data_IF_820485438211
#
_entry.id   IF_820485438211
#
_cell.length_a   1.000
_cell.length_b   1.000
_cell.length_c   1.000
_cell.angle_alpha   90.00
_cell.angle_beta   90.00
_cell.angle_gamma   90.00
#
_symmetry.space_group_name_H-M   'P 1'
#
loop_
_entity.id
_entity.type
_entity.pdbx_description
1 polymer ?
#
# COMPACT_ATOMS: atom_id res chain seq x y z
N UNK A 1 8.42 25.68 6.10
CA UNK A 1 7.65 26.89 6.87
C UNK A 1 7.27 26.84 8.03
N UNK A 2 7.30 28.16 8.34
CA UNK A 2 7.05 28.66 10.12
C UNK A 2 5.77 28.41 10.40
N UNK A 3 6.00 27.44 12.30
CA UNK A 3 4.17 27.69 12.87
C UNK A 3 3.74 28.26 12.92
N UNK A 4 2.51 28.75 12.11
CA UNK A 4 1.51 30.75 12.97
C UNK A 4 0.59 30.09 13.69
N UNK A 5 0.43 28.87 14.00
CA UNK A 5 -0.29 28.30 14.82
C UNK A 5 -0.69 29.23 16.62
N UNK A 6 1.03 29.70 16.72
CA UNK A 6 0.72 30.30 18.33
C UNK A 6 -0.15 31.85 17.88
N UNK A 7 0.49 32.03 17.30
CA UNK A 7 0.22 33.72 16.48
C UNK A 7 -1.68 34.11 16.61
N UNK A 8 -1.83 32.49 15.75
CA UNK A 8 -3.47 32.83 15.56
C UNK A 8 -4.24 32.68 16.41
N UNK A 9 -3.40 31.74 17.83
CA UNK A 9 -4.12 31.14 19.00
C UNK A 9 -4.13 32.30 19.77
N UNK A 10 -3.12 33.36 19.95
CA UNK A 10 -3.02 34.83 20.73
C UNK A 10 -4.04 35.41 20.05
N UNK A 11 -4.29 35.52 18.79
CA UNK A 11 -6.23 36.47 18.07
C UNK A 11 -7.05 36.00 18.21
N UNK A 12 -7.40 34.27 18.40
CA UNK A 12 -8.39 33.71 19.25
C UNK A 12 -8.65 34.04 20.54
N UNK A 13 -7.79 34.17 21.04
CA UNK A 13 -7.55 34.23 22.49
C UNK A 13 -8.09 35.99 22.90
N UNK A 14 -7.91 36.65 21.92
CA UNK A 14 -8.11 38.02 21.91
C UNK A 14 -9.78 38.70 21.76
N UNK A 15 -10.29 37.31 20.70
CA UNK A 15 -11.81 37.57 20.51
C UNK A 15 -12.58 36.62 21.09
N UNK A 16 -12.57 36.33 22.50
CA UNK A 16 -13.03 35.23 23.36
C UNK A 16 -13.53 33.30 22.84
N UNK A 17 -12.63 33.54 21.57
CA UNK A 17 -12.59 32.67 20.26
C UNK A 17 -11.79 31.44 21.39
N UNK A 18 -11.84 29.79 21.18
CA UNK A 18 -11.07 28.67 21.26
C UNK A 18 -10.09 28.78 20.71
N UNK A 19 -9.16 28.48 21.27
CA UNK A 19 -7.45 27.83 20.83
C UNK A 19 -8.38 26.93 19.58
N UNK A 20 -6.81 27.32 17.91
CA UNK A 20 -6.96 26.48 17.23
C UNK A 20 -6.12 24.60 17.44
N UNK A 21 -5.30 25.17 18.44
CA UNK A 21 -4.78 23.48 18.28
C UNK A 21 -5.68 22.69 19.57
N UNK A 22 -6.69 22.01 19.83
CA UNK A 22 -7.12 21.11 20.74
C UNK A 22 -6.00 20.12 20.81
N UNK A 23 -5.29 19.98 22.31
CA UNK A 23 -4.73 19.15 23.27
C UNK A 23 -5.40 17.74 23.14
N UNK A 24 -6.50 17.01 22.91
CA UNK A 24 -6.83 16.20 22.63
C UNK A 24 -6.79 15.37 21.45
N UNK A 25 -6.34 16.29 20.21
CA UNK A 25 -5.78 15.48 18.97
C UNK A 25 -4.17 15.07 19.11
N UNK A 26 -3.75 14.63 20.02
CA UNK A 26 -2.38 14.22 20.20
C UNK A 26 -2.16 12.64 20.40
N UNK A 27 -1.55 12.01 19.43
CA UNK A 27 -0.92 10.77 19.14
C UNK A 27 -1.24 10.42 20.53
N UNK A 28 -1.25 10.23 21.80
CA UNK A 28 -1.48 9.44 22.83
C UNK A 28 -3.02 9.64 23.62
N UNK A 29 -3.86 10.60 22.89
CA UNK A 29 -4.94 10.98 23.03
C UNK A 29 -5.87 10.08 21.89
N UNK A 30 -5.21 9.47 20.72
CA UNK A 30 -5.84 8.90 19.35
C UNK A 30 -6.06 7.78 19.60
N UNK A 31 -7.55 7.03 19.30
CA UNK A 31 -7.98 6.05 19.23
C UNK A 31 -7.08 5.10 18.80
N UNK A 32 -7.33 3.71 19.31
CA UNK A 32 -6.58 2.73 19.28
C UNK A 32 -6.03 2.28 17.86
N UNK A 33 -7.50 2.35 16.88
CA UNK A 33 -7.12 2.00 15.53
C UNK A 33 -6.15 2.60 14.81
N UNK A 34 -5.77 4.15 14.94
CA UNK A 34 -5.80 5.66 14.46
C UNK A 34 -3.97 4.94 14.90
N UNK A 35 -3.81 4.71 16.38
CA UNK A 35 -2.45 4.44 16.66
C UNK A 35 -1.92 3.09 15.81
N UNK A 36 -2.37 1.84 15.45
CA UNK A 36 -1.82 0.70 15.29
C UNK A 36 -1.18 1.32 13.88
N UNK A 37 -2.84 2.27 13.06
CA UNK A 37 -2.31 2.70 11.49
C UNK A 37 -1.40 3.35 11.53
N UNK A 38 -0.96 4.34 12.50
CA UNK A 38 0.59 5.32 12.53
C UNK A 38 1.61 4.21 12.60
N UNK A 39 1.45 2.87 13.09
CA UNK A 39 2.88 2.25 13.38
C UNK A 39 2.57 1.39 12.04
N UNK A 40 2.07 1.22 11.82
CA UNK A 40 2.16 0.15 10.24
C UNK A 40 2.63 1.36 8.96
N UNK A 41 1.68 2.54 8.88
CA UNK A 41 2.57 3.25 8.30
C UNK A 41 3.49 3.82 8.60
N UNK A 42 4.53 3.77 9.48
CA UNK A 42 5.70 4.04 9.84
C UNK A 42 6.56 2.97 9.56
N UNK A 43 6.29 1.55 9.75
CA UNK A 43 6.68 0.50 9.24
C UNK A 43 6.96 0.42 7.30
N UNK A 44 5.71 0.71 6.65
CA UNK A 44 5.97 1.02 5.51
C UNK A 44 6.94 1.57 4.90
N UNK A 45 7.16 2.69 5.83
CA UNK A 45 7.71 3.91 5.08
C UNK A 45 9.03 3.56 5.34
N UNK A 46 9.69 2.99 6.57
CA UNK A 46 10.94 2.85 7.04
C UNK A 46 11.17 1.34 6.05
N UNK A 47 10.32 0.55 5.11
CA UNK A 47 11.06 -0.52 4.62
C UNK A 47 11.11 0.17 3.48
N UNK A 48 10.23 0.94 3.03
CA UNK A 48 10.14 1.79 1.27
C UNK A 48 11.63 2.82 1.17
N UNK A 49 11.85 3.25 2.26
CA UNK A 49 13.38 3.89 2.68
C UNK A 49 14.53 2.73 2.78
N UNK A 50 14.37 2.30 3.18
CA UNK A 50 15.69 0.92 3.17
C UNK A 50 15.97 0.30 1.78
N UNK A 51 14.88 -0.27 0.80
CA UNK A 51 14.82 -0.73 -0.27
C UNK A 51 15.19 0.35 -1.03
N UNK A 52 14.76 1.63 -1.56
CA UNK A 52 15.29 2.78 -1.87
C UNK A 52 16.85 2.89 -1.62
N UNK A 53 17.06 3.08 -0.88
CA UNK A 53 18.81 2.88 -0.20
C UNK A 53 19.52 1.48 -0.65
N UNK A 54 18.98 0.47 -0.44
CA UNK A 54 19.77 -0.66 -0.78
C UNK A 54 19.69 -1.20 -2.32
N UNK A 55 18.80 -0.50 -3.53
CA UNK A 55 18.40 -0.14 -4.36
C UNK A 55 19.49 -0.76 -5.50
N UNK A 56 20.68 0.60 -5.43
CA UNK A 56 21.78 0.65 -6.26
C UNK A 56 22.96 -0.66 -5.91
N UNK A 57 23.15 -0.87 -4.66
CA UNK A 57 24.13 -1.91 -4.08
C UNK A 57 23.77 -3.71 -4.36
N UNK A 58 22.27 -3.54 -4.24
CA UNK A 58 21.48 -4.56 -4.65
C UNK A 58 21.64 -5.18 -6.21
N UNK A 59 21.54 -3.92 -7.20
CA UNK A 59 21.87 -4.48 -8.55
C UNK A 59 22.98 -4.29 -8.73
N UNK A 60 23.82 -3.59 -8.28
CA UNK A 60 25.56 -3.76 -8.38
C UNK A 60 26.03 -5.39 -8.80
N UNK A 61 26.35 -6.01 -9.93
CA UNK A 61 27.10 -7.01 -9.99
C UNK A 61 28.38 -6.78 -10.34
N UNK A 62 28.86 -5.87 -10.45
CA UNK A 62 30.29 -5.54 -10.04
C UNK A 62 31.27 -5.63 -9.23
N UNK A 63 32.22 -6.44 -9.69
CA UNK A 63 33.09 -7.11 -8.41
C UNK A 63 33.91 -5.93 -7.56
N UNK A 64 34.19 -6.21 -6.31
CA UNK A 64 34.71 -5.38 -5.63
C UNK A 64 35.85 -5.16 -5.97
N UNK A 65 36.39 -3.43 -5.97
CA UNK A 65 37.38 -2.71 -6.74
C UNK A 65 38.67 -3.50 -5.64
N UNK A 66 39.73 -4.02 -6.69
CA UNK A 66 41.18 -4.83 -5.47
C UNK A 66 41.72 -3.24 -5.04
N UNK A 67 41.21 -1.84 -4.74
CA UNK A 67 42.16 -1.00 -4.66
C UNK A 67 41.26 -0.10 -3.33
N UNK A 68 40.37 -0.59 -2.62
CA UNK A 68 39.75 -0.19 -1.49
C UNK A 68 40.22 0.39 -0.23
N UNK A 69 41.48 1.31 -0.37
CA UNK A 69 42.15 1.67 1.12
C UNK A 69 41.97 3.34 0.62
N UNK A 70 41.62 3.91 -0.15
CA UNK A 70 41.83 5.65 -0.27
C UNK A 70 40.93 6.38 -0.31
N UNK A 71 39.35 5.50 -0.61
CA UNK A 71 38.25 6.50 -0.80
C UNK A 71 37.86 7.19 0.57
N UNK A 72 38.21 8.37 0.77
CA UNK A 72 36.89 9.54 1.56
C UNK A 72 35.90 9.15 2.42
N UNK A 73 35.77 9.57 3.33
CA UNK A 73 34.52 9.20 4.52
C UNK A 73 33.62 9.80 3.34
N UNK A 74 32.28 9.39 3.54
CA UNK A 74 31.02 9.65 2.90
C UNK A 74 30.08 9.16 2.30
N UNK A 75 30.40 8.15 1.55
CA UNK A 75 29.41 6.90 1.16
C UNK A 75 30.31 5.69 0.91
N UNK A 76 30.62 4.44 1.62
CA UNK A 76 31.03 3.73 2.00
C UNK A 76 29.87 2.67 0.59
N UNK A 77 30.05 2.36 -0.35
CA UNK A 77 29.21 1.81 -1.23
C UNK A 77 29.19 0.12 -1.43
N UNK A 78 28.62 -0.31 0.05
CA UNK A 78 28.60 -1.46 0.26
C UNK A 78 28.23 -2.51 -0.49
N UNK A 79 28.86 -3.10 -1.55
CA UNK A 79 29.33 -4.47 -2.42
C UNK A 79 28.62 -5.58 -1.49
N UNK A 80 27.39 -5.67 -1.85
CA UNK A 80 26.60 -7.07 -0.82
C UNK A 80 26.89 -8.31 -2.02
N UNK A 81 27.17 -9.40 -1.26
CA UNK A 81 27.38 -10.90 -1.74
C UNK A 81 26.10 -11.35 -2.04
N UNK A 82 26.26 -11.84 -2.99
CA UNK A 82 24.48 -12.51 -3.33
C UNK A 82 23.94 -13.44 -1.93
N UNK A 83 24.65 -14.32 -1.16
CA UNK A 83 24.06 -14.42 0.06
C UNK A 83 23.45 -13.10 0.60
N UNK A 84 24.22 -11.83 1.03
CA UNK A 84 23.68 -10.69 1.86
C UNK A 84 22.13 -10.04 1.12
N UNK A 85 22.26 -10.41 -0.67
CA UNK A 85 21.03 -10.03 -1.46
C UNK A 85 19.99 -11.37 -1.04
N UNK A 86 20.48 -12.72 -1.03
CA UNK A 86 19.16 -13.16 -0.56
C UNK A 86 18.83 -13.16 0.86
N UNK A 87 19.31 -12.52 2.22
CA UNK A 87 19.07 -12.20 3.50
C UNK A 87 17.81 -10.78 3.02
N UNK A 88 18.32 -10.00 2.56
CA UNK A 88 17.43 -8.80 2.17
C UNK A 88 16.20 -9.07 1.92
N UNK A 89 16.08 -10.49 0.78
CA UNK A 89 15.15 -10.43 0.09
C UNK A 89 14.24 -11.42 0.93
N UNK A 90 14.28 -11.96 1.68
CA UNK A 90 13.78 -12.88 2.94
C UNK A 90 13.38 -12.28 3.90
N UNK A 91 13.95 -10.87 4.83
CA UNK A 91 13.76 -9.89 5.35
C UNK A 91 12.95 -9.04 5.11
N UNK A 92 12.82 -8.83 3.69
CA UNK A 92 12.21 -7.88 3.41
C UNK A 92 10.80 -8.38 3.07
N UNK A 93 10.81 -9.74 2.28
CA UNK A 93 9.10 -10.75 2.65
C UNK A 93 8.63 -10.77 3.87
N UNK A 94 9.69 -11.53 4.89
CA UNK A 94 8.83 -11.00 5.94
C UNK A 94 8.31 -10.06 6.60
N UNK A 95 8.50 -9.57 6.44
CA UNK A 95 8.47 -7.64 6.81
C UNK A 95 7.35 -6.99 6.06
N UNK A 96 7.31 -7.69 4.36
CA UNK A 96 6.15 -7.09 3.99
C UNK A 96 4.45 -8.32 4.49
N UNK A 97 4.62 -9.54 4.37
CA UNK A 97 3.81 -10.47 4.74
C UNK A 97 3.33 -10.07 6.60
N UNK A 98 4.28 -9.24 7.54
CA UNK A 98 3.79 -8.90 8.98
C UNK A 98 3.11 -8.23 8.67
N UNK A 99 3.69 -6.81 7.72
CA UNK A 99 2.90 -5.42 7.63
C UNK A 99 1.43 -5.89 6.79
N UNK A 100 1.33 -6.91 5.79
CA UNK A 100 0.01 -7.61 5.29
C UNK A 100 -0.74 -8.33 6.39
N UNK A 101 -0.39 -9.10 7.52
CA UNK A 101 -0.79 -9.72 8.52
C UNK A 101 -1.45 -8.45 9.89
N UNK A 102 -0.92 -7.35 9.64
CA UNK A 102 -1.17 -6.33 10.64
C UNK A 102 -2.22 -5.76 10.29
N UNK A 103 -1.95 -5.43 8.79
CA UNK A 103 -3.51 -4.10 7.95
C UNK A 103 -4.50 -5.13 7.79
N UNK A 104 -4.41 -6.42 8.12
CA UNK A 104 -5.51 -8.14 8.04
C UNK A 104 -6.08 -7.92 8.88
N UNK A 105 -5.52 -7.62 10.46
CA UNK A 105 -5.82 -7.51 12.01
C UNK A 105 -6.90 -6.56 12.38
N UNK A 106 -6.16 -5.22 11.57
CA UNK A 106 -6.66 -4.20 11.68
C UNK A 106 -8.39 -3.47 11.14
N UNK A 107 -8.17 -4.34 10.10
CA UNK A 107 -9.12 -4.74 9.01
C UNK A 107 -10.67 -5.35 10.06
N UNK A 108 -9.77 -6.28 10.33
CA UNK A 108 -10.58 -7.48 11.11
C UNK A 108 -11.33 -6.59 12.22
N UNK A 109 -10.65 -6.14 13.25
CA UNK A 109 -11.16 -5.20 14.22
C UNK A 109 -12.08 -4.39 13.78
N UNK A 110 -12.08 -3.77 12.98
CA UNK A 110 -12.57 -2.40 12.58
C UNK A 110 -14.17 -3.48 12.20
N UNK A 111 -14.37 -4.44 11.37
CA UNK A 111 -15.23 -5.35 10.86
C UNK A 111 -15.81 -5.66 12.18
N UNK A 112 -15.30 -5.89 13.45
CA UNK A 112 -16.34 -6.32 14.46
C UNK A 112 -16.65 -5.09 15.07
N UNK A 113 -15.41 -3.71 14.98
CA UNK A 113 -16.70 -2.54 15.29
C UNK A 113 -18.04 -2.42 14.82
N UNK A 114 -17.86 -2.41 13.39
CA UNK A 114 -18.48 -1.76 12.63
C UNK A 114 -20.06 -3.01 13.34
N UNK A 115 -19.78 -4.14 13.22
CA UNK A 115 -20.91 -5.31 13.48
C UNK A 115 -21.73 -5.17 14.91
N UNK A 116 -20.91 -4.65 15.82
CA UNK A 116 -21.07 -4.27 16.93
C UNK A 116 -21.67 -3.04 17.50
N UNK A 117 -21.65 -1.66 16.69
CA UNK A 117 -22.60 -0.84 16.68
C UNK A 117 -23.34 -0.54 15.92
N UNK A 118 -23.54 -1.43 14.95
CA UNK A 118 -25.01 -2.03 13.89
C UNK A 118 -25.86 -2.70 15.11
N UNK A 119 -25.13 -3.80 15.66
CA UNK A 119 -25.98 -4.28 16.84
C UNK A 119 -26.84 -3.88 17.86
N UNK A 120 -25.95 -2.59 18.54
CA UNK A 120 -25.79 -1.99 19.83
C UNK A 120 -27.09 -1.05 19.01
N UNK A 121 -26.92 -0.16 17.75
CA UNK A 121 -27.72 0.72 16.71
C UNK A 121 -29.33 -0.11 17.36
N UNK A 122 -29.32 -1.36 16.69
CA UNK A 122 -30.28 -1.85 16.45
C UNK A 122 -31.00 -2.22 17.88
N UNK A 123 -30.29 -2.31 18.52
CA UNK A 123 -30.85 -2.62 19.90
C UNK A 123 -30.79 -1.34 20.89
N UNK A 124 -31.17 -0.26 20.72
CA UNK A 124 -30.94 1.08 20.91
C UNK A 124 -32.54 1.36 20.44
N UNK A 125 -32.27 1.52 18.95
CA UNK A 125 -33.74 2.04 18.23
C UNK A 125 -34.89 0.56 18.51
N UNK A 126 -34.48 -0.54 18.70
CA UNK A 126 -35.53 -1.72 19.14
C UNK A 126 -36.06 -1.67 20.07
N UNK A 127 -35.66 -1.55 21.03
CA UNK A 127 -35.73 -1.74 22.79
C UNK A 127 -36.79 -0.63 23.13
N UNK A 128 -36.97 0.61 22.27
CA UNK A 128 -37.68 1.64 22.05
C UNK A 128 -38.93 1.38 21.62
N UNK A 129 -39.66 -0.06 22.14
CA UNK A 129 -40.88 -0.07 21.29
C UNK A 129 -42.31 0.48 21.80
N UNK A 130 -41.50 1.54 22.83
CA UNK A 130 -43.01 3.28 22.55
C UNK A 130 -42.64 3.85 21.20
N UNK A 131 -41.73 3.51 20.39
CA UNK A 131 -41.37 4.44 19.31
C UNK A 131 -42.74 4.23 17.93
N UNK A 132 -42.48 2.72 17.76
CA UNK A 132 -43.88 2.39 16.78
C UNK A 132 -45.46 2.46 17.34
N UNK A 133 -45.96 2.38 18.95
CA UNK A 133 -47.07 3.36 19.07
C UNK A 133 -47.28 4.88 19.45
N UNK A 134 -46.01 5.68 19.22
CA UNK A 134 -45.76 7.03 18.92
C UNK A 134 -45.60 6.94 17.63
N UNK A 135 -45.42 6.34 16.93
CA UNK A 135 -45.04 7.03 15.15
C UNK A 135 -46.69 6.56 14.42
N UNK A 136 -47.43 5.92 15.32
CA UNK A 136 -48.97 6.10 14.59
C UNK A 136 -49.22 6.90 15.16
N UNK A 137 -49.50 7.41 16.22
CA UNK A 137 -50.24 8.36 17.14
C UNK A 137 -49.74 9.97 16.21
N UNK A 138 -48.63 10.00 15.91
CA UNK A 138 -48.16 11.19 15.13
C UNK A 138 -48.68 11.25 13.85
N UNK A 139 -49.91 10.79 12.81
CA UNK A 139 -49.97 10.71 12.16
C UNK A 139 -48.85 10.65 10.59
N UNK A 140 -47.76 9.97 11.03
CA UNK A 140 -46.55 9.55 9.87
C UNK A 140 -46.45 8.35 9.24
N UNK A 141 -46.89 7.75 8.30
CA UNK A 141 -46.23 6.64 7.27
C UNK A 141 -45.13 6.46 8.14
N UNK A 142 -44.87 5.08 7.86
CA UNK A 142 -44.15 4.65 8.33
C UNK A 142 -42.40 4.10 8.47
N UNK A 143 -42.18 5.59 7.54
CA UNK A 143 -40.69 5.72 7.35
C UNK A 143 -39.76 6.38 7.59
N UNK A 144 -40.09 7.39 8.21
CA UNK A 144 -39.15 8.32 9.08
C UNK A 144 -38.39 7.73 10.26
N UNK A 145 -36.92 7.61 10.04
CA UNK A 145 -36.23 7.71 10.71
C UNK A 145 -35.92 8.37 11.73
N UNK A 146 -35.89 7.91 13.38
CA UNK A 146 -35.65 9.42 14.23
C UNK A 146 -34.48 9.98 13.91
N UNK A 147 -34.85 11.54 14.20
CA UNK A 147 -33.67 12.67 13.73
C UNK A 147 -32.34 12.37 14.52
N UNK A 148 -32.50 11.59 15.40
CA UNK A 148 -31.81 11.37 16.73
C UNK A 148 -30.95 10.40 16.21
N UNK A 149 -31.38 9.20 15.26
CA UNK A 149 -31.03 7.82 15.07
C UNK A 149 -30.21 7.97 13.41
N UNK A 150 -30.96 9.31 12.56
CA UNK A 150 -30.32 10.09 11.30
C UNK A 150 -28.96 10.09 11.71
N UNK A 151 -28.51 11.26 12.50
CA UNK A 151 -27.70 11.86 13.06
C UNK A 151 -26.60 10.95 13.66
N UNK A 152 -27.05 9.96 14.80
CA UNK A 152 -25.97 9.32 14.89
C UNK A 152 -25.63 8.25 14.06
N UNK A 153 -26.44 7.96 13.10
CA UNK A 153 -25.58 6.83 12.10
C UNK A 153 -24.82 7.57 10.56
N UNK A 154 -25.30 9.22 10.83
CA UNK A 154 -24.00 9.75 10.03
C UNK A 154 -22.55 9.79 10.47
N UNK A 155 -22.66 10.31 11.73
CA UNK A 155 -21.52 10.03 12.55
C UNK A 155 -20.67 8.99 12.68
N UNK A 156 -21.85 7.63 12.69
CA UNK A 156 -20.80 6.41 12.51
C UNK A 156 -20.28 6.19 10.71
N UNK A 157 -21.29 6.17 9.83
CA UNK A 157 -21.01 6.80 8.51
C UNK A 157 -19.66 7.36 8.38
N UNK A 158 -19.78 8.13 9.06
CA UNK A 158 -18.26 9.13 8.70
C UNK A 158 -16.93 8.77 9.03
N UNK A 159 -17.22 8.40 10.35
CA UNK A 159 -15.84 7.65 11.19
C UNK A 159 -16.10 6.05 10.07
N UNK A 160 -16.48 5.42 9.75
CA UNK A 160 -16.68 4.23 8.95
C UNK A 160 -15.71 4.74 7.47
N UNK A 161 -16.09 5.36 6.72
CA UNK A 161 -15.29 6.17 5.79
C UNK A 161 -14.31 6.81 5.84
N UNK A 162 -13.78 7.43 6.85
CA UNK A 162 -12.10 7.58 7.85
C UNK A 162 -11.64 6.53 7.66
N UNK A 163 -12.27 5.43 8.07
CA UNK A 163 -11.06 4.22 8.79
C UNK A 163 -10.92 3.14 7.42
N UNK A 164 -12.23 3.38 6.92
CA UNK A 164 -11.60 2.29 5.46
C UNK A 164 -10.82 2.67 4.53
N UNK A 165 -10.95 4.55 4.11
CA UNK A 165 -9.73 5.13 3.71
C UNK A 165 -8.21 4.90 3.74
N UNK A 166 -8.50 5.07 5.34
CA UNK A 166 -7.31 4.76 6.01
C UNK A 166 -6.56 3.37 5.78
N UNK A 167 -7.58 2.04 6.05
CA UNK A 167 -7.00 1.27 5.23
C UNK A 167 -6.92 0.37 3.86
N UNK A 168 -7.73 1.94 3.23
CA UNK A 168 -7.18 1.71 1.57
C UNK A 168 -5.61 2.38 1.54
N UNK A 169 -5.52 3.22 1.91
CA UNK A 169 -4.18 3.71 2.23
C UNK A 169 -3.35 3.09 2.20
N UNK A 170 -3.27 2.24 3.50
CA UNK A 170 -2.13 1.35 4.12
C UNK A 170 -2.08 0.21 3.14
N UNK A 171 -3.26 -0.68 2.21
CA UNK A 171 -2.61 -1.18 1.49
C UNK A 171 -1.98 -0.98 0.17
N UNK A 172 -2.58 0.11 -0.05
CA UNK A 172 -1.96 0.97 -1.67
C UNK A 172 -0.66 1.25 -1.33
N UNK A 173 -0.22 1.72 -0.29
CA UNK A 173 1.56 1.93 -0.03
C UNK A 173 1.77 0.70 0.52
N UNK A 174 1.18 -0.22 0.84
CA UNK A 174 2.30 -1.75 0.97
C UNK A 174 2.45 -2.53 -0.18
N UNK A 175 1.39 -2.05 -1.17
CA UNK A 175 1.23 -2.77 -2.83
C UNK A 175 2.38 -2.12 -3.34
N UNK A 176 2.39 -0.38 -3.78
CA UNK A 176 3.85 0.22 -4.27
C UNK A 176 4.96 0.02 -3.59
N UNK A 177 5.05 -0.64 -2.50
CA UNK A 177 6.96 -1.16 -1.25
C UNK A 177 6.81 -2.70 -2.46
N UNK A 178 5.75 -3.58 -2.15
CA UNK A 178 5.81 -4.58 -2.83
C UNK A 178 5.98 -4.98 -4.50
N UNK A 179 5.26 -3.77 -4.92
CA UNK A 179 6.07 -3.28 -6.93
C UNK A 179 7.02 -3.55 -6.79
N UNK A 180 7.77 -2.36 -5.80
CA UNK A 180 9.43 -1.70 -6.13
C UNK A 180 10.12 -3.14 -5.77
N UNK A 181 9.80 -3.75 -4.83
CA UNK A 181 10.49 -4.96 -4.61
C UNK A 181 10.90 -5.92 -5.68
N UNK A 182 9.26 -6.15 -6.12
CA UNK A 182 9.31 -6.88 -7.53
C UNK A 182 10.05 -6.86 -8.52
N UNK A 183 10.25 -5.58 -8.67
CA UNK A 183 10.64 -4.94 -9.85
C UNK A 183 12.47 -5.09 -9.64
N UNK A 184 12.99 -4.83 -8.94
CA UNK A 184 13.96 -4.69 -8.27
C UNK A 184 14.39 -6.72 -8.35
N UNK A 185 14.17 -7.87 -7.56
CA UNK A 185 14.29 -8.86 -8.28
C UNK A 185 14.17 -9.47 -9.17
N UNK A 186 12.97 -9.11 -10.18
CA UNK A 186 12.99 -8.99 -11.36
C UNK A 186 14.74 -9.07 -12.45
N UNK A 187 14.84 -7.31 -11.56
CA UNK A 187 16.01 -6.93 -12.31
C UNK A 187 17.43 -7.78 -12.38
N UNK A 188 17.00 -8.61 -11.33
CA UNK A 188 18.31 -9.29 -10.28
C UNK A 188 18.17 -10.64 -11.39
N UNK A 189 16.76 -11.19 -11.35
CA UNK A 189 17.01 -12.37 -11.87
C UNK A 189 17.09 -12.28 -13.56
N UNK A 190 16.90 -11.88 -13.95
CA UNK A 190 16.88 -11.55 -15.97
C UNK A 190 18.55 -11.16 -15.68
N UNK A 191 19.46 -10.54 -15.12
CA UNK A 191 20.66 -10.29 -15.14
C UNK A 191 21.83 -11.23 -14.84
N UNK A 192 20.73 -12.15 -13.58
CA UNK A 192 21.48 -13.90 -13.27
C UNK A 192 21.77 -14.78 -14.71
N UNK A 193 20.37 -14.80 -15.44
CA UNK A 193 20.17 -15.39 -16.33
C UNK A 193 20.67 -15.15 -17.45
N UNK A 194 20.93 -13.77 -17.87
CA UNK A 194 22.09 -13.25 -18.95
C UNK A 194 23.43 -13.74 -18.73
N UNK A 195 24.09 -13.51 -17.41
CA UNK A 195 25.21 -13.97 -16.96
C UNK A 195 25.51 -15.33 -16.89
N UNK A 196 24.31 -16.10 -16.92
CA UNK A 196 24.42 -17.78 -16.80
C UNK A 196 24.81 -18.13 -18.58
N UNK A 197 23.64 -16.97 -19.69
CA UNK A 197 23.87 -17.16 -20.92
C UNK A 197 25.11 -17.37 -21.48
N UNK A 198 25.66 -15.85 -21.12
CA UNK A 198 26.98 -15.43 -21.87
C UNK A 198 28.21 -16.38 -20.95
N UNK A 199 28.01 -16.96 -19.62
CA UNK A 199 29.62 -17.95 -19.42
C UNK A 199 29.12 -18.98 -20.44
N UNK A 200 27.69 -19.50 -20.43
CA UNK A 200 27.40 -20.55 -21.66
C UNK A 200 28.02 -20.18 -23.20
N UNK A 201 28.28 -18.85 -23.68
CA UNK A 201 29.07 -18.55 -25.03
C UNK A 201 29.65 -18.10 -24.86
N UNK A 202 30.25 -17.93 -23.76
CA UNK A 202 32.16 -17.80 -23.19
C UNK A 202 32.68 -19.17 -23.12
N UNK A 203 32.15 -19.93 -22.61
CA UNK A 203 32.29 -21.03 -22.17
C UNK A 203 33.17 -21.95 -24.00
N UNK A 204 32.01 -21.76 -24.83
CA UNK A 204 31.62 -22.31 -26.23
C UNK A 204 32.67 -22.02 -27.21
N UNK A 205 33.14 -20.38 -26.90
CA UNK A 205 33.91 -19.79 -27.70
C UNK A 205 35.20 -19.57 -27.19
N UNK A 206 35.57 -20.48 -26.15
CA UNK A 206 37.16 -20.72 -25.75
C UNK A 206 37.13 -22.10 -26.03
N UNK A 207 37.74 -21.82 -27.76
CA UNK A 207 38.79 -23.50 -28.23
C UNK A 207 40.47 -22.22 -27.76
N UNK A 208 40.94 -23.78 -28.07
CA UNK A 208 42.23 -23.16 -27.44
C UNK A 208 43.14 -21.94 -28.26
N UNK A 209 42.68 -21.10 -28.12
CA UNK A 209 43.78 -19.58 -29.06
C UNK A 209 45.00 -19.54 -28.47
N UNK A 210 45.93 -20.69 -28.32
CA UNK A 210 47.24 -20.64 -28.21
C UNK A 210 48.69 -19.40 -28.57
N UNK A 211 48.70 -18.92 -27.79
CA UNK A 211 49.34 -17.70 -27.69
C UNK A 211 50.69 -18.13 -28.03
N UNK A 212 51.82 -17.61 -29.22
CA UNK A 212 53.58 -17.43 -28.86
C UNK A 212 53.82 -17.09 -30.38
N UNK A 213 54.17 -15.57 -29.57
CA UNK A 213 56.10 -15.22 -30.56
C UNK A 213 54.89 -14.52 -31.88
N UNK A 214 55.76 -13.82 -32.38
CA UNK A 214 56.95 -12.77 -32.50
C UNK A 214 56.38 -11.04 -33.35
N UNK A 215 57.42 -10.05 -32.56
CA UNK A 215 57.49 -9.09 -33.12
C UNK A 215 57.17 -8.58 -34.75
N UNK A 216 56.01 -7.88 -35.54
CA UNK A 216 55.73 -7.69 -36.24
C UNK A 216 55.38 -5.87 -36.35
N UNK A 217 55.44 -4.80 -37.08
CA UNK A 217 55.04 -3.16 -37.21
C UNK A 217 54.27 -3.51 -38.00
N UNK A 218 52.36 -3.28 -37.59
CA UNK A 218 50.95 -2.90 -38.38
C UNK A 218 51.78 -1.86 -39.83
N UNK A 219 51.51 -2.36 -41.41
CA UNK A 219 50.77 -1.39 -42.17
C UNK A 219 49.30 -1.40 -42.20
N UNK A 220 48.37 0.10 -42.41
CA UNK A 220 47.11 0.02 -42.69
C UNK A 220 46.44 -0.11 -43.81
N UNK A 221 45.83 -1.22 -43.82
CA UNK A 221 45.39 -1.26 -45.69
C UNK A 221 43.74 -1.67 -45.62
N UNK A 222 42.78 -1.18 -45.20
CA UNK A 222 40.93 -0.87 -45.81
C UNK A 222 40.24 -2.59 -46.06
N UNK A 223 38.94 -2.13 -45.95
CA UNK A 223 38.02 -3.70 -45.87
C UNK A 223 37.51 -3.63 -46.88
N UNK A 224 37.86 -4.62 -48.01
CA UNK A 224 36.65 -4.84 -48.91
C UNK A 224 37.77 -7.00 -49.48
N UNK A 225 37.17 -7.77 -49.39
CA UNK A 225 37.07 -8.82 -50.86
C UNK A 225 36.21 -9.73 -49.91
N UNK A 226 34.94 -10.15 -50.81
CA UNK A 226 34.09 -11.78 -50.37
C UNK A 226 35.10 -12.39 -51.66
N UNK A 227 34.54 -13.83 -50.70
CA UNK A 227 34.45 -15.02 -51.45
C UNK A 227 35.53 -16.53 -51.39
N UNK A 228 34.94 -17.12 -50.99
CA UNK A 228 35.06 -18.72 -51.64
C UNK A 228 36.54 -19.39 -50.89
N UNK A 229 36.35 -20.68 -50.60
CA UNK A 229 37.35 -21.41 -51.04
C UNK A 229 38.97 -21.73 -50.61
N UNK A 230 39.01 -22.41 -49.26
CA UNK A 230 40.02 -23.65 -49.38
C UNK A 230 39.87 -24.24 -47.77
N UNK A 231 38.90 -24.53 -47.82
CA UNK A 231 38.57 -26.20 -46.91
C UNK A 231 39.08 -27.23 -47.30
N UNK A 232 40.55 -27.11 -47.57
CA UNK A 232 41.34 -28.41 -47.41
C UNK A 232 42.53 -28.19 -47.28
N UNK A 233 42.57 -28.58 -45.99
CA UNK A 233 43.75 -29.20 -45.22
C UNK A 233 44.03 -29.83 -44.42
N UNK A 234 43.27 -31.20 -44.96
CA UNK A 234 43.03 -32.37 -43.99
C UNK A 234 45.28 -32.65 -43.91
N UNK A 235 45.62 -32.63 -42.83
CA UNK A 235 46.98 -32.80 -42.57
C UNK A 235 47.71 -31.97 -41.46
N UNK A 236 47.50 -32.31 -40.37
CA UNK A 236 48.40 -32.63 -39.27
C UNK A 236 47.68 -32.57 -37.58
N UNK A 237 46.77 -33.92 -37.59
CA UNK A 237 46.70 -33.99 -36.36
C UNK A 237 47.62 -33.90 -35.77
N UNK A 238 48.27 -33.20 -34.89
CA UNK A 238 49.47 -33.23 -33.73
C UNK A 238 48.32 -33.30 -32.37
N UNK A 239 48.50 -34.80 -32.34
CA UNK A 239 48.00 -35.61 -31.38
C UNK A 239 49.01 -35.12 -29.93
N UNK A 240 49.01 -33.88 -29.91
CA UNK A 240 49.72 -33.15 -28.49
C UNK A 240 49.03 -33.81 -27.47
N UNK A 241 49.54 -35.20 -27.20
CA UNK A 241 49.29 -36.50 -25.82
C UNK A 241 49.48 -35.25 -25.07
N UNK A 242 47.80 -34.81 -24.49
CA UNK A 242 47.76 -34.10 -23.23
C UNK A 242 48.86 -34.66 -22.10
N UNK A 243 49.63 -33.94 -21.63
CA UNK A 243 50.20 -34.13 -20.13
C UNK A 243 49.76 -34.90 -19.02
N UNK A 244 49.34 -35.76 -18.43
CA UNK A 244 48.41 -36.83 -18.11
C UNK A 244 47.68 -35.99 -16.31
N UNK A 245 48.67 -34.72 -15.79
CA UNK A 245 48.16 -33.85 -14.97
C UNK A 245 47.26 -32.70 -15.94
N UNK A 246 47.24 -32.35 -16.98
CA UNK A 246 46.36 -31.42 -17.71
C UNK A 246 45.34 -32.23 -18.25
N UNK A 247 45.29 -33.50 -18.15
CA UNK A 247 43.85 -33.93 -18.45
C UNK A 247 43.17 -34.03 -16.84
N UNK A 248 43.75 -34.19 -15.68
CA UNK A 248 43.43 -34.31 -14.74
C UNK A 248 42.72 -33.04 -14.13
N UNK A 249 43.37 -32.00 -14.81
CA UNK A 249 43.22 -30.31 -14.56
C UNK A 249 41.91 -29.90 -15.02
N UNK A 250 41.74 -30.50 -16.10
CA UNK A 250 40.52 -30.30 -17.34
C UNK A 250 39.15 -31.17 -16.75
N UNK A 251 39.28 -32.33 -15.94
CA UNK A 251 38.20 -32.74 -16.03
C UNK A 251 37.90 -32.22 -14.38
N UNK A 252 39.03 -31.94 -13.36
CA UNK A 252 38.45 -31.17 -12.65
C UNK A 252 38.20 -29.56 -12.67
N UNK A 253 38.80 -29.11 -14.07
CA UNK A 253 37.70 -28.07 -14.20
C UNK A 253 36.13 -28.22 -14.92
N UNK A 254 35.79 -28.63 -15.66
CA UNK A 254 34.58 -29.61 -15.95
C UNK A 254 33.82 -29.88 -14.85
N UNK A 255 34.36 -30.71 -13.96
CA UNK A 255 33.65 -30.75 -12.39
C UNK A 255 33.26 -29.63 -12.30
N UNK A 256 34.05 -28.86 -11.66
CA UNK A 256 33.89 -27.52 -10.87
C UNK A 256 33.01 -26.62 -11.72
N UNK A 257 33.16 -26.68 -13.32
CA UNK A 257 32.07 -25.41 -13.89
C UNK A 257 30.76 -26.23 -13.89
N UNK A 258 30.26 -27.50 -13.29
CA UNK A 258 29.20 -28.05 -13.92
C UNK A 258 28.52 -28.19 -12.67
N UNK A 259 29.23 -27.86 -11.19
CA UNK A 259 28.87 -27.35 -9.44
C UNK A 259 28.44 -26.16 -9.87
N UNK A 260 29.33 -25.08 -10.76
CA UNK A 260 29.48 -23.81 -10.15
C UNK A 260 27.60 -23.92 -11.17
N UNK A 261 27.35 -24.32 -12.62
CA UNK A 261 26.46 -23.79 -13.17
C UNK A 261 24.95 -24.97 -12.29
N UNK A 262 25.36 -25.44 -11.33
CA UNK A 262 23.85 -26.17 -10.91
C UNK A 262 23.83 -25.09 -9.86
N UNK A 263 24.78 -24.57 -9.21
CA UNK A 263 24.36 -24.04 -7.87
C UNK A 263 23.55 -22.55 -8.56
N UNK A 264 24.36 -21.98 -9.63
CA UNK A 264 23.63 -20.91 -10.18
C UNK A 264 22.38 -21.16 -10.83
N UNK A 265 21.76 -22.07 -11.28
CA UNK A 265 20.53 -22.64 -11.81
C UNK A 265 19.35 -22.52 -10.43
N UNK A 266 20.00 -23.67 -9.21
CA UNK A 266 19.24 -23.49 -7.91
C UNK A 266 18.76 -22.08 -7.56
N UNK A 267 19.85 -21.05 -7.66
CA UNK A 267 19.48 -19.68 -7.20
C UNK A 267 18.58 -19.15 -8.02
N UNK A 268 18.87 -18.90 -9.45
CA UNK A 268 17.49 -18.75 -9.87
C UNK A 268 16.79 -19.14 -10.19
N UNK A 269 16.25 -20.84 -10.05
CA UNK A 269 14.66 -21.31 -9.37
C UNK A 269 14.31 -20.87 -8.19
N UNK A 270 15.13 -20.92 -6.92
CA UNK A 270 14.83 -20.01 -5.46
C UNK A 270 14.65 -18.42 -5.86
N UNK A 271 14.93 -17.61 -6.66
CA UNK A 271 14.63 -16.18 -6.63
C UNK A 271 13.14 -15.92 -7.47
N UNK A 272 13.07 -17.34 -8.57
CA UNK A 272 11.65 -17.23 -9.14
C UNK A 272 10.47 -17.92 -8.51
N UNK A 273 10.59 -18.84 -7.72
CA UNK A 273 9.50 -18.87 -6.42
C UNK A 273 9.37 -17.68 -5.52
N UNK A 274 10.51 -17.16 -5.33
CA UNK A 274 10.38 -16.02 -4.29
C UNK A 274 9.61 -15.35 -4.69
N UNK A 275 9.65 -14.75 -6.20
CA UNK A 275 8.88 -13.64 -6.97
C UNK A 275 7.34 -14.68 -7.27
N UNK A 276 7.13 -15.51 -7.57
CA UNK A 276 6.12 -16.30 -8.29
C UNK A 276 5.09 -15.71 -6.42
N UNK A 277 5.55 -16.21 -5.37
CA UNK A 277 5.09 -15.95 -3.62
C UNK A 277 5.21 -14.39 -3.61
N UNK A 278 5.57 -13.80 -3.83
CA UNK A 278 5.27 -12.09 -3.42
C UNK A 278 4.47 -11.94 -4.97
N UNK A 279 4.41 -11.68 -6.19
CA UNK A 279 3.67 -12.05 -6.70
C UNK A 279 2.13 -12.29 -6.55
N UNK A 280 1.95 -13.22 -6.00
CA UNK A 280 0.61 -13.86 -5.53
C UNK A 280 0.35 -12.86 -4.72
N UNK A 281 1.16 -12.64 -3.71
CA UNK A 281 0.41 -11.96 -2.56
C UNK A 281 0.03 -10.04 -3.07
N UNK A 282 0.93 -10.03 -3.91
CA UNK A 282 0.74 -8.65 -4.78
C UNK A 282 -0.92 -8.80 -5.87
N UNK A 283 -1.07 -9.67 -5.69
CA UNK A 283 -2.45 -10.08 -6.83
C UNK A 283 -3.69 -10.12 -5.43
N UNK A 284 -3.35 -10.54 -4.62
CA UNK A 284 -4.76 -10.92 -3.56
C UNK A 284 -4.58 -8.88 -2.50
N UNK A 285 -3.65 -8.27 -2.97
CA UNK A 285 -3.77 -6.75 -2.59
C UNK A 285 -4.28 -6.27 -3.78
N UNK A 286 -4.21 -6.14 -4.56
CA UNK A 286 -4.48 -4.98 -6.16
C UNK A 286 -6.49 -6.24 -5.94
N UNK A 287 -6.39 -6.87 -5.76
CA UNK A 287 -7.43 -7.55 -5.97
C UNK A 287 -8.68 -7.15 -4.42
N UNK A 288 -8.34 -6.55 -3.55
CA UNK A 288 -8.80 -6.16 -2.20
C UNK A 288 -8.69 -4.66 -2.47
N UNK A 289 -7.99 -4.01 -3.31
CA UNK A 289 -8.00 -2.31 -3.18
C UNK A 289 -8.68 -2.20 -4.35
N UNK A 290 -9.11 -2.93 -5.32
CA UNK A 290 -10.14 -2.66 -6.44
C UNK A 290 -11.75 -3.37 -5.94
N UNK A 291 -12.07 -4.34 -4.92
CA UNK A 291 -12.99 -4.50 -4.41
C UNK A 291 -13.50 -3.49 -3.48
N UNK A 292 -12.37 -3.05 -2.20
CA UNK A 292 -12.43 -1.42 -1.36
C UNK A 292 -12.59 -0.35 -1.96
N UNK A 293 -11.94 0.13 -2.95
CA UNK A 293 -12.24 1.13 -3.96
C UNK A 293 -13.49 1.42 -4.32
N UNK A 294 -14.57 0.22 -4.78
CA UNK A 294 -15.69 0.44 -5.21
C UNK A 294 -16.66 0.70 -3.96
N UNK A 295 -16.35 -0.12 -2.80
CA UNK A 295 -17.15 0.09 -1.78
C UNK A 295 -17.01 1.57 -0.52
N UNK A 296 -15.71 2.27 -0.76
CA UNK A 296 -15.56 3.33 -0.52
C UNK A 296 -15.49 4.32 -1.63
N UNK A 297 -16.13 4.14 -2.66
CA UNK A 297 -16.71 5.11 -3.33
C UNK A 297 -18.48 5.08 -3.40
N UNK A 298 -19.19 4.21 -3.27
CA UNK A 298 -20.23 4.14 -2.45
C UNK A 298 -20.78 4.55 -1.04
N UNK A 299 -19.92 4.21 0.18
CA UNK A 299 -19.36 4.68 1.22
C UNK A 299 -20.02 6.46 1.04
N UNK A 300 -18.62 6.82 0.07
CA UNK A 300 -18.93 8.50 0.12
C UNK A 300 -19.68 8.86 -0.75
N UNK A 301 -20.58 8.15 -1.33
CA UNK A 301 -22.14 9.03 -2.25
C UNK A 301 -23.00 8.34 -1.06
N UNK A 302 -22.95 7.50 -0.68
CA UNK A 302 -24.21 7.37 0.64
C UNK A 302 -23.96 8.49 1.90
N UNK A 303 -22.92 8.87 2.00
CA UNK A 303 -22.53 10.14 2.64
C UNK A 303 -23.10 11.40 2.28
N UNK A 304 -23.08 11.54 1.28
CA UNK A 304 -23.40 12.89 0.83
C UNK A 304 -25.13 12.89 0.70
N UNK A 305 -25.45 11.78 0.59
CA UNK A 305 -27.00 11.51 0.92
C UNK A 305 -27.34 12.26 1.92
N UNK A 306 -26.72 11.15 3.03
CA UNK A 306 -26.91 11.32 4.29
C UNK A 306 -27.22 12.74 4.82
N UNK A 307 -25.59 13.01 4.28
CA UNK A 307 -25.57 14.42 5.12
C UNK A 307 -26.62 15.59 4.71
N UNK A 308 -26.72 15.62 2.78
CA UNK A 308 -27.83 15.99 2.77
C UNK A 308 -29.13 16.32 3.26
N UNK A 309 -29.56 14.55 3.06
CA UNK A 309 -30.64 14.40 4.17
C UNK A 309 -31.04 14.92 5.62
N UNK A 310 -29.83 14.82 6.55
CA UNK A 310 -29.71 15.34 7.34
C UNK A 310 -30.34 16.96 7.85
N UNK A 311 -29.39 17.44 6.97
CA UNK A 311 -29.37 19.00 6.90
C UNK A 311 -30.12 19.57 6.24
N UNK A 312 -31.46 18.59 5.39
CA UNK A 312 -32.16 19.32 5.17
C UNK A 312 -33.56 18.95 5.50
N UNK A 313 -33.77 18.04 6.64
CA UNK A 313 -34.40 17.61 7.95
C UNK A 313 -34.56 18.61 8.81
N UNK A 314 -33.21 19.30 9.56
CA UNK A 314 -33.31 19.96 10.37
C UNK A 314 -33.56 21.76 9.74
N UNK A 315 -33.26 21.75 8.55
CA UNK A 315 -34.35 22.57 8.20
C UNK A 315 -35.35 22.71 8.18
N UNK A 316 -36.21 21.94 8.06
CA UNK A 316 -37.31 21.41 8.24
C UNK A 316 -38.11 21.62 9.48
N UNK A 317 -37.48 20.50 10.33
CA UNK A 317 -37.81 21.29 11.66
C UNK A 317 -37.58 22.65 12.19
N UNK A 318 -36.65 23.17 11.61
CA UNK A 318 -36.99 24.70 12.02
C UNK A 318 -37.96 25.29 11.48
N UNK A 319 -38.20 24.98 10.33
CA UNK A 319 -39.68 25.54 9.24
C UNK A 319 -40.90 25.10 10.08
N UNK A 320 -40.79 23.97 10.97
CA UNK A 320 -42.29 23.36 11.69
C UNK A 320 -42.03 24.03 13.03
N UNK A 321 -41.22 24.33 13.64
CA UNK A 321 -41.20 24.95 14.89
C UNK A 321 -41.33 26.21 14.63
N UNK A 322 -40.69 27.07 13.60
CA UNK A 322 -41.14 28.52 13.08
C UNK A 322 -42.99 28.76 12.82
N UNK A 323 -43.75 27.60 12.50
CA UNK A 323 -44.91 27.63 12.13
C UNK A 323 -45.85 27.71 13.19
N UNK A 324 -46.19 28.71 13.73
CA UNK A 324 -47.31 28.99 14.79
C UNK A 324 -48.54 28.42 14.47
N UNK A 325 -48.69 27.37 15.58
CA UNK A 325 -49.37 26.63 16.25
C UNK A 325 -50.89 26.47 15.42
N UNK A 326 -51.37 26.25 14.39
CA UNK A 326 -52.57 26.39 13.97
C UNK A 326 -54.06 25.45 15.32
N UNK A 327 -53.36 24.45 15.74
CA UNK A 327 -54.04 24.07 16.74
C UNK A 327 -54.36 25.44 18.12
N UNK A 328 -53.65 25.79 18.45
CA UNK A 328 -53.10 27.25 19.16
C UNK A 328 -54.47 28.00 19.08
N UNK A 329 -54.26 28.28 17.79
CA UNK A 329 -55.31 29.47 17.19
C UNK A 329 -56.70 28.74 16.94
N UNK A 330 -56.97 27.49 16.96
CA UNK A 330 -58.29 27.11 16.91
C UNK A 330 -58.99 26.67 18.39
N UNK A 331 -57.90 26.19 19.41
CA UNK A 331 -58.25 26.49 20.10
C UNK A 331 -58.71 27.50 21.58
N UNK A 332 -57.45 28.88 20.52
CA UNK A 332 -58.00 30.09 21.14
C UNK A 332 -59.17 30.97 20.47
N UNK A 333 -59.71 30.46 19.33
CA UNK A 333 -60.64 30.49 19.03
C UNK A 333 -61.92 30.24 19.23
N UNK A 334 -61.88 28.90 19.98
CA UNK A 334 -63.24 27.78 20.62
C UNK A 334 -63.31 28.57 21.52
N UNK A 335 -62.27 28.79 22.65
CA UNK A 335 -62.68 29.51 23.49
C UNK A 335 -63.28 30.91 24.13
N UNK A 336 -62.51 31.70 23.08
CA UNK A 336 -63.21 32.77 22.80
C UNK A 336 -64.54 32.80 22.32
N UNK A 337 -65.02 32.35 21.23
CA UNK A 337 -66.18 31.80 21.30
C UNK A 337 -66.98 31.48 22.01
N UNK A 338 -66.22 30.41 22.72
CA UNK A 338 -67.69 29.99 24.24
C UNK A 338 -67.88 31.12 24.80
N UNK A 339 -66.92 31.69 25.42
CA UNK A 339 -66.75 33.04 25.97
C UNK A 339 -67.45 34.11 25.90
N UNK A 340 -67.69 34.23 24.52
CA UNK A 340 -68.69 35.61 23.50
C UNK A 340 -70.15 34.96 23.50
N UNK A 341 -69.86 33.43 23.72
CA UNK A 341 -71.96 33.12 23.92
C UNK A 341 -72.13 33.40 25.26
N UNK A 342 -71.41 32.73 26.38
CA UNK A 342 -71.93 32.56 27.40
C UNK A 342 -72.32 34.22 28.05
N UNK A 343 -71.02 35.39 27.77
CA UNK A 343 -71.65 36.63 27.66
C UNK A 343 -72.72 37.05 27.23
N UNK A 344 -72.89 37.15 26.07
CA UNK A 344 -74.12 37.33 25.35
C UNK A 344 -75.17 36.41 25.64
N UNK A 345 -75.50 35.52 26.42
CA UNK A 345 -77.00 34.63 27.12
C UNK A 345 -76.94 35.53 27.83
N UNK A 346 -75.89 36.57 28.70
CA UNK A 346 -76.09 37.29 30.06
C UNK A 346 -76.40 38.12 30.07
N UNK A 347 -76.13 38.72 28.68
CA UNK A 347 -76.98 40.78 28.27
C UNK A 347 -78.15 40.97 27.99
N UNK A 348 -78.55 39.28 26.99
CA UNK A 348 -79.93 39.42 26.84
C UNK A 348 -80.53 38.73 27.83
#
# INVERSE_FOLDING_TARGET
MTDLTPILNDLLKSHDARPTADPSLSLQNIDSFLKEAYEINAGIVSLSRELRGIRQSYLSTAPPPRRSALSREGKQWKYLTDRQRDEIDAQTKGLLRELNARIRMLADAEQVRQNTEETIRRKKFGRLGLGTLGKWAAGGAAQSKTMDEELDAAKANEVKIHRESVLWYLREKLQDCGQFQASMMEKRIMRQIERNKNMISMSGMQGPELGGFENAPMPPSNPQSKSTAHLETKGQYTEEEYTPEQIQMYEKAEQDMLKHYESELDQVRTAEKSLLEISELQTQLVNNLATQSANIDQLVTNSFETTENVGGGNKQLKKATERKSTAKYVFYASCGLSLFLVVWDLVI
#
